data_IF_489060628200
#
_entry.id   IF_489060628200
#
_cell.length_a   1.000
_cell.length_b   1.000
_cell.length_c   1.000
_cell.angle_alpha   90.00
_cell.angle_beta   90.00
_cell.angle_gamma   90.00
#
_symmetry.space_group_name_H-M   'P 1'
#
loop_
_entity.id
_entity.type
_entity.pdbx_description
1 polymer ?
#
# COMPACT_ATOMS: atom_id res chain seq x y z
N UNK A 1 -45.68 0.09 18.51
CA UNK A 1 -44.27 -0.81 18.00
C UNK A 1 -43.45 -1.01 16.77
N UNK A 2 -42.56 -0.42 17.02
CA UNK A 2 -41.59 0.04 15.60
C UNK A 2 -40.36 0.14 16.56
N UNK A 3 -39.47 -1.06 17.34
CA UNK A 3 -38.04 -1.17 18.17
C UNK A 3 -37.63 -2.36 17.82
N UNK A 4 -38.46 -3.01 17.10
CA UNK A 4 -37.48 -4.42 16.98
C UNK A 4 -36.48 -4.34 15.47
N UNK A 5 -36.97 -3.67 14.68
CA UNK A 5 -36.20 -3.81 13.18
C UNK A 5 -34.79 -3.04 12.89
N UNK A 6 -34.03 -2.21 14.40
CA UNK A 6 -33.09 -1.36 13.93
C UNK A 6 -31.87 -2.51 14.68
N UNK A 7 -31.87 -3.39 15.09
CA UNK A 7 -30.56 -3.99 15.85
C UNK A 7 -30.53 -5.50 14.66
N UNK A 8 -31.31 -6.10 14.42
CA UNK A 8 -31.24 -6.96 13.39
C UNK A 8 -30.28 -6.61 11.84
N UNK A 9 -29.85 -5.52 11.71
CA UNK A 9 -29.43 -5.02 10.61
C UNK A 9 -27.83 -4.67 11.08
N UNK A 10 -27.43 -4.53 12.51
CA UNK A 10 -26.21 -4.84 12.99
C UNK A 10 -25.31 -6.28 12.62
N UNK A 11 -24.43 -5.99 11.61
CA UNK A 11 -23.10 -7.09 12.05
C UNK A 11 -21.68 -7.19 12.81
N UNK A 12 -21.88 -5.65 12.89
CA UNK A 12 -20.45 -5.87 13.76
C UNK A 12 -20.71 -4.43 14.66
N UNK A 13 -20.70 -4.48 16.16
CA UNK A 13 -20.80 -3.35 16.86
C UNK A 13 -19.88 -3.19 18.66
N UNK A 14 -18.46 -2.31 18.36
CA UNK A 14 -17.95 -1.90 19.13
C UNK A 14 -18.93 -1.17 20.61
N UNK A 15 -18.61 -1.37 21.59
CA UNK A 15 -19.13 -0.91 22.37
C UNK A 15 -18.07 -0.33 24.04
N UNK A 16 -17.72 0.24 23.97
CA UNK A 16 -16.64 1.12 24.82
C UNK A 16 -15.16 0.03 25.07
N UNK A 17 -15.33 -0.25 23.45
CA UNK A 17 -14.18 -1.38 23.39
C UNK A 17 -12.62 -0.80 23.61
N UNK A 18 -11.74 -1.65 24.87
CA UNK A 18 -10.41 -1.45 25.41
C UNK A 18 -9.89 -2.22 25.11
N UNK A 19 -8.32 -1.82 24.39
CA UNK A 19 -7.46 -2.61 24.52
C UNK A 19 -5.73 -2.09 24.53
N UNK A 20 -5.57 -2.40 25.93
CA UNK A 20 -3.93 -2.71 25.96
C UNK A 20 -2.68 -2.92 25.35
N UNK A 21 -2.02 -2.29 25.14
CA UNK A 21 -0.80 -3.20 25.46
C UNK A 21 -0.03 -3.48 26.54
N UNK A 22 0.74 -4.61 27.00
CA UNK A 22 1.21 -5.05 28.17
C UNK A 22 2.46 -4.91 27.72
N UNK A 23 3.54 -4.28 28.75
CA UNK A 23 4.85 -4.27 28.54
C UNK A 23 5.77 -5.06 29.18
N UNK A 24 7.01 -5.20 28.75
CA UNK A 24 7.63 -6.23 29.69
C UNK A 24 7.99 -6.08 31.03
N UNK A 25 8.11 -4.62 31.69
CA UNK A 25 7.55 -4.54 33.10
C UNK A 25 6.02 -4.93 33.67
N UNK A 26 5.25 -5.70 32.83
CA UNK A 26 3.61 -5.36 33.25
C UNK A 26 2.57 -4.88 33.42
N UNK A 27 3.41 -3.28 33.30
CA UNK A 27 2.35 -2.39 33.17
C UNK A 27 1.34 -2.19 31.71
N UNK A 28 0.45 -1.69 31.48
CA UNK A 28 -0.54 -1.94 30.47
C UNK A 28 -0.41 -0.03 30.46
N UNK A 29 -0.28 -0.20 28.94
CA UNK A 29 -0.90 0.95 27.75
C UNK A 29 -1.98 1.42 26.86
N UNK A 30 -2.70 2.15 27.42
CA UNK A 30 -4.14 2.21 26.67
C UNK A 30 -3.68 2.06 25.12
N UNK A 31 -4.15 1.32 24.29
CA UNK A 31 -4.09 1.74 22.79
C UNK A 31 -5.42 1.70 22.20
N UNK A 32 -6.24 1.11 22.62
CA UNK A 32 -7.87 1.80 22.52
C UNK A 32 -8.63 2.20 23.67
N UNK A 33 -9.25 3.25 24.08
CA UNK A 33 -9.64 4.05 25.18
C UNK A 33 -11.11 4.22 25.17
N UNK A 34 -11.95 2.96 24.44
CA UNK A 34 -13.27 2.71 24.67
C UNK A 34 -14.01 3.65 23.67
N UNK A 35 -13.87 2.76 22.62
CA UNK A 35 -14.63 3.54 21.33
C UNK A 35 -15.81 2.37 21.13
N UNK A 36 -16.89 3.10 20.33
CA UNK A 36 -18.27 2.57 20.28
C UNK A 36 -18.64 2.99 18.31
N UNK A 37 -18.85 2.03 18.06
CA UNK A 37 -18.83 2.37 16.83
C UNK A 37 -19.97 0.64 15.96
N UNK A 38 -20.91 1.19 14.95
CA UNK A 38 -21.66 -0.11 14.66
C UNK A 38 -21.42 -0.34 13.10
N UNK A 39 -20.90 -1.23 12.35
CA UNK A 39 -21.20 -1.44 10.99
C UNK A 39 -22.13 -2.51 10.53
N UNK A 40 -23.52 -1.74 9.66
CA UNK A 40 -24.62 -2.60 9.35
C UNK A 40 -24.49 -3.45 7.91
N UNK A 41 -25.51 -4.10 8.01
CA UNK A 41 -25.04 -4.99 6.64
C UNK A 41 -25.10 -4.15 5.59
N UNK A 42 -24.49 -4.53 4.50
CA UNK A 42 -24.33 -3.60 3.23
C UNK A 42 -23.66 -2.64 3.60
N UNK A 43 -23.06 -2.38 4.49
CA UNK A 43 -22.35 -1.15 4.77
C UNK A 43 -20.75 -1.05 5.02
N UNK A 44 -20.05 -0.19 4.59
CA UNK A 44 -18.96 -0.08 4.24
C UNK A 44 -18.59 1.02 5.65
N UNK A 45 -17.73 0.22 6.47
CA UNK A 45 -17.53 1.91 7.90
C UNK A 45 -15.87 1.70 7.42
N UNK A 46 -15.75 3.25 7.14
CA UNK A 46 -13.64 3.17 6.81
C UNK A 46 -13.21 3.53 8.51
N UNK A 47 -12.31 2.93 8.89
CA UNK A 47 -11.69 3.53 10.23
C UNK A 47 -10.61 4.08 9.43
N UNK A 48 -10.27 5.53 9.74
CA UNK A 48 -9.26 6.62 9.37
C UNK A 48 -8.76 7.51 10.45
N UNK A 49 -7.07 7.95 10.38
CA UNK A 49 -6.32 8.37 11.28
C UNK A 49 -5.04 8.03 10.98
N UNK A 50 -3.83 8.51 11.46
CA UNK A 50 -2.42 8.79 11.69
C UNK A 50 -2.19 7.13 12.25
N UNK A 51 -0.75 7.10 11.40
CA UNK A 51 -0.33 5.34 12.15
C UNK A 51 -0.17 5.17 13.65
N UNK A 52 -0.78 3.92 13.99
CA UNK A 52 -0.44 3.74 15.22
C UNK A 52 -1.42 4.54 15.92
N UNK A 53 -2.37 4.99 15.47
CA UNK A 53 -3.78 5.47 15.97
C UNK A 53 -5.00 3.91 16.49
N UNK A 54 -4.47 3.32 16.09
CA UNK A 54 -5.76 2.03 16.94
C UNK A 54 -6.67 1.47 15.63
N UNK A 55 -6.52 1.39 14.44
CA UNK A 55 -7.30 1.21 13.94
C UNK A 55 -7.19 -0.26 13.47
N UNK A 56 -5.82 -0.74 12.62
CA UNK A 56 -5.55 -2.40 12.82
C UNK A 56 -6.07 -2.87 13.80
N UNK A 57 -5.64 -2.27 14.82
CA UNK A 57 -6.04 -2.86 16.54
C UNK A 57 -7.63 -3.10 16.76
N UNK A 58 -7.99 -2.15 16.54
CA UNK A 58 -10.04 -2.12 16.14
C UNK A 58 -10.68 -3.23 15.49
N UNK A 59 -10.06 -2.68 14.27
CA UNK A 59 -10.39 -3.61 13.17
C UNK A 59 -10.16 -5.31 13.56
N UNK A 60 -9.35 -5.83 13.94
CA UNK A 60 -8.53 -7.39 14.57
C UNK A 60 -10.02 -7.96 15.46
N UNK A 61 -10.41 -6.81 16.41
CA UNK A 61 -11.55 -7.40 17.18
C UNK A 61 -12.28 -7.69 16.91
N UNK A 62 -12.84 -7.53 15.57
CA UNK A 62 -13.89 -7.96 14.72
C UNK A 62 -13.66 -9.83 15.04
N UNK A 63 -12.83 -10.51 14.73
CA UNK A 63 -11.98 -11.60 14.75
C UNK A 63 -11.96 -12.23 16.25
N UNK A 64 -11.87 -11.74 17.22
CA UNK A 64 -11.81 -12.06 18.25
C UNK A 64 -10.20 -11.88 19.22
N UNK A 65 -9.41 -11.16 17.78
CA UNK A 65 -8.24 -11.42 18.01
C UNK A 65 -7.72 -9.93 18.68
N UNK A 66 -6.22 -10.18 19.19
CA UNK A 66 -5.44 -9.20 19.61
C UNK A 66 -4.03 -9.66 19.10
N UNK A 67 -3.10 -9.08 18.53
CA UNK A 67 -1.83 -8.56 18.55
C UNK A 67 -0.67 -9.05 19.58
N UNK A 68 -0.09 -9.64 19.23
CA UNK A 68 1.15 -10.33 20.38
C UNK A 68 1.33 -8.94 21.32
N UNK A 69 1.51 -9.01 22.57
CA UNK A 69 1.69 -7.80 23.65
C UNK A 69 0.42 -7.21 23.89
N UNK A 70 -0.71 -7.46 23.18
CA UNK A 70 -2.23 -6.97 23.32
C UNK A 70 -3.35 -7.63 24.00
N UNK A 71 -3.92 -6.91 24.68
CA UNK A 71 -5.56 -7.90 25.34
C UNK A 71 -6.29 -7.01 25.24
N UNK A 72 -7.66 -7.34 24.72
CA UNK A 72 -9.10 -6.82 25.62
C UNK A 72 -8.87 -6.67 26.85
N UNK A 73 -9.24 -4.90 27.09
CA UNK A 73 -9.28 -4.57 28.91
C UNK A 73 -10.48 -4.07 29.60
N UNK A 74 -11.40 -4.22 27.90
CA UNK A 74 -12.71 -4.20 28.51
C UNK A 74 -13.68 -3.98 27.45
N UNK A 75 -14.41 -3.71 27.87
CA UNK A 75 -15.71 -3.30 26.69
C UNK A 75 -15.89 -4.31 25.75
N UNK A 76 -16.68 -4.59 24.67
CA UNK A 76 -17.22 -5.87 24.19
C UNK A 76 -16.96 -5.47 22.57
N UNK A 77 -16.96 -6.49 22.05
CA UNK A 77 -16.85 -6.50 20.45
C UNK A 77 -17.69 -7.46 19.69
N UNK A 78 -18.81 -7.11 19.67
CA UNK A 78 -20.08 -7.67 19.00
C UNK A 78 -20.28 -8.25 17.57
N UNK A 79 -20.25 -9.68 17.17
CA UNK A 79 -20.34 -10.04 15.51
C UNK A 79 -21.37 -10.76 16.07
N UNK A 80 -22.75 -9.97 14.95
CA UNK A 80 -23.92 -11.11 14.56
C UNK A 80 -24.20 -10.87 16.11
N UNK A 81 -24.02 -10.01 17.13
CA UNK A 81 -24.93 -10.13 18.21
C UNK A 81 -24.06 -10.93 19.62
N UNK A 82 -23.30 -11.35 19.49
CA UNK A 82 -22.05 -12.39 20.20
C UNK A 82 -20.87 -11.98 20.22
N UNK A 83 -20.15 -11.40 21.69
CA UNK A 83 -19.38 -10.72 22.04
C UNK A 83 -17.68 -12.02 22.08
N UNK A 84 -17.39 -11.65 20.41
CA UNK A 84 -16.36 -12.40 19.92
C UNK A 84 -14.77 -12.04 21.04
N UNK A 85 -14.90 -11.13 22.08
CA UNK A 85 -13.51 -10.66 22.91
C UNK A 85 -13.68 -11.67 23.86
N UNK A 86 -14.62 -12.28 23.86
CA UNK A 86 -14.79 -13.42 25.29
C UNK A 86 -14.54 -15.02 24.77
N UNK A 87 -14.95 -15.23 23.43
CA UNK A 87 -14.57 -16.52 23.11
C UNK A 87 -13.22 -17.15 22.76
N UNK A 88 -12.98 -18.37 23.49
CA UNK A 88 -11.76 -18.96 23.34
C UNK A 88 -11.64 -19.59 21.89
N UNK A 89 -10.38 -19.93 21.89
CA UNK A 89 -10.04 -20.41 20.42
C UNK A 89 -10.84 -21.61 19.86
N UNK A 90 -11.48 -22.35 20.24
CA UNK A 90 -12.33 -22.99 19.72
C UNK A 90 -13.47 -22.38 19.27
N UNK A 91 -14.28 -21.73 20.32
CA UNK A 91 -15.50 -20.84 19.52
C UNK A 91 -14.82 -19.72 18.51
N UNK A 92 -13.89 -19.63 18.56
CA UNK A 92 -13.38 -18.52 17.42
C UNK A 92 -12.97 -19.36 16.06
N UNK A 93 -12.96 -20.67 15.90
CA UNK A 93 -12.79 -21.39 14.67
C UNK A 93 -13.72 -21.13 13.68
N UNK A 94 -15.07 -21.61 14.34
CA UNK A 94 -15.90 -21.48 13.06
C UNK A 94 -16.24 -20.20 12.66
N UNK A 95 -16.10 -19.40 14.03
CA UNK A 95 -16.38 -17.94 13.10
C UNK A 95 -15.24 -17.45 12.50
N UNK A 96 -14.08 -17.72 12.37
CA UNK A 96 -13.07 -16.69 11.37
C UNK A 96 -13.38 -17.42 10.11
N UNK A 97 -13.14 -17.09 8.52
CA UNK A 97 -13.62 -17.99 7.71
C UNK A 97 -14.36 -18.18 7.33
N UNK A 98 -15.32 -18.25 8.15
CA UNK A 98 -16.92 -18.15 7.86
C UNK A 98 -17.67 -16.98 8.05
N UNK A 99 -18.07 -16.80 9.39
CA UNK A 99 -18.78 -15.49 9.20
C UNK A 99 -17.79 -13.83 9.41
N UNK A 100 -16.59 -13.83 9.67
CA UNK A 100 -15.75 -12.81 9.38
C UNK A 100 -14.54 -13.51 8.70
N UNK A 101 -14.27 -12.80 7.87
CA UNK A 101 -13.14 -12.38 6.63
C UNK A 101 -11.85 -11.40 7.29
N UNK A 102 -10.84 -11.77 7.32
CA UNK A 102 -9.47 -10.55 7.12
C UNK A 102 -8.83 -10.84 6.08
N UNK A 103 -8.93 -9.32 5.41
CA UNK A 103 -8.01 -9.27 4.30
C UNK A 103 -7.16 -8.25 4.75
N UNK A 104 -5.58 -9.38 4.57
CA UNK A 104 -4.26 -8.55 5.51
C UNK A 104 -3.46 -7.56 4.39
N UNK A 105 -2.71 -6.63 5.26
CA UNK A 105 -1.76 -5.40 4.33
C UNK A 105 -1.07 -5.87 2.89
N UNK A 106 -0.89 -7.45 3.20
CA UNK A 106 0.59 -8.12 2.25
C UNK A 106 -0.01 -9.22 1.65
N UNK A 107 -0.45 -9.32 0.93
CA UNK A 107 -0.65 -10.28 -0.26
C UNK A 107 0.19 -11.55 -0.68
N UNK A 108 1.61 -10.97 -0.94
CA UNK A 108 2.60 -11.80 -0.47
C UNK A 108 3.24 -12.16 0.62
N UNK A 109 2.76 -12.09 1.49
CA UNK A 109 2.90 -12.56 3.03
C UNK A 109 1.73 -13.47 2.88
N UNK A 110 0.60 -13.48 2.58
CA UNK A 110 -0.37 -14.28 2.79
C UNK A 110 -0.64 -15.82 2.07
N UNK A 111 -0.51 -15.50 0.82
CA UNK A 111 -0.07 -16.70 -0.07
C UNK A 111 1.11 -17.33 0.46
N UNK A 112 0.73 -18.65 0.54
CA UNK A 112 1.92 -19.94 0.30
C UNK A 112 2.36 -20.12 -0.45
N UNK A 113 3.31 -19.58 -0.89
CA UNK A 113 4.43 -19.86 -2.90
C UNK A 113 4.52 -21.25 -3.45
N UNK A 114 4.23 -22.13 -2.39
CA UNK A 114 4.21 -23.63 -3.01
C UNK A 114 3.19 -23.96 -2.95
N UNK A 115 1.77 -23.53 -2.80
CA UNK A 115 0.42 -24.07 -2.66
C UNK A 115 -0.15 -23.33 -4.61
N UNK A 116 -0.95 -24.05 -5.33
CA UNK A 116 -1.91 -23.42 -6.38
C UNK A 116 -2.56 -22.19 -5.94
N UNK A 117 -2.66 -21.45 -6.29
CA UNK A 117 -3.74 -20.12 -5.83
C UNK A 117 -5.15 -20.55 -5.83
N UNK A 118 -5.74 -21.23 -6.63
CA UNK A 118 -7.44 -21.77 -6.18
C UNK A 118 -7.24 -22.76 -5.37
N UNK A 119 -6.09 -23.43 -4.75
CA UNK A 119 -6.75 -24.35 -3.30
C UNK A 119 -6.62 -22.89 -1.74
N UNK A 120 -6.02 -22.42 -2.33
CA UNK A 120 -5.89 -21.30 -1.07
C UNK A 120 -7.22 -20.33 -1.29
N UNK A 121 -7.98 -19.80 -2.30
CA UNK A 121 -8.96 -19.22 -2.48
C UNK A 121 -10.09 -20.01 -1.76
N UNK A 122 -10.26 -21.06 -2.19
CA UNK A 122 -11.17 -22.08 -2.07
C UNK A 122 -11.37 -23.04 -0.41
N UNK A 123 -9.98 -22.84 0.06
CA UNK A 123 -9.79 -23.65 1.46
C UNK A 123 -10.97 -23.00 2.64
N UNK A 124 -11.35 -22.21 2.62
CA UNK A 124 -12.13 -21.83 3.95
C UNK A 124 -12.94 -22.35 3.76
N UNK A 125 -14.11 -21.85 2.44
CA UNK A 125 -15.26 -22.66 2.59
C UNK A 125 -15.37 -24.22 2.75
N UNK A 126 -14.33 -25.02 1.75
CA UNK A 126 -14.26 -26.10 1.93
C UNK A 126 -14.16 -26.93 3.66
N UNK A 127 -13.28 -25.76 4.09
CA UNK A 127 -12.38 -26.90 5.53
C UNK A 127 -13.87 -26.19 6.59
N UNK A 128 -14.52 -25.33 6.16
CA UNK A 128 -15.74 -25.17 7.36
C UNK A 128 -17.45 -25.97 6.47
N UNK A 129 -17.11 -26.70 5.59
CA UNK A 129 -18.10 -27.65 5.08
C UNK A 129 -19.02 -26.95 4.30
N UNK A 130 -18.68 -25.49 3.99
CA UNK A 130 -20.06 -24.52 3.53
C UNK A 130 -20.29 -24.52 1.98
N UNK A 131 -19.64 -25.24 1.16
CA UNK A 131 -19.33 -25.51 0.07
C UNK A 131 -18.41 -26.78 -0.60
N UNK A 132 -18.86 -27.65 -1.21
CA UNK A 132 -18.03 -28.72 -1.90
C UNK A 132 -16.70 -28.08 -3.00
N UNK A 133 -15.82 -28.65 -3.21
CA UNK A 133 -14.82 -28.21 -3.97
C UNK A 133 -15.16 -27.26 -5.21
N UNK A 134 -16.25 -28.03 -6.03
CA UNK A 134 -16.93 -27.37 -7.26
C UNK A 134 -17.86 -26.83 -7.25
N UNK A 135 -18.49 -26.34 -6.25
CA UNK A 135 -19.38 -25.12 -5.80
C UNK A 135 -18.08 -24.02 -5.44
N UNK A 136 -16.77 -24.16 -4.81
CA UNK A 136 -16.11 -23.73 -3.81
C UNK A 136 -15.29 -22.56 -5.61
N UNK A 137 -14.76 -23.82 -6.55
CA UNK A 137 -14.10 -23.71 -7.77
C UNK A 137 -15.09 -22.62 -8.34
N UNK A 138 -16.44 -23.41 -8.36
CA UNK A 138 -17.25 -22.04 -9.48
C UNK A 138 -17.52 -20.65 -8.68
N UNK A 139 -17.40 -20.43 -7.53
CA UNK A 139 -17.63 -19.18 -6.75
C UNK A 139 -16.44 -18.48 -6.97
N UNK A 140 -14.83 -19.02 -6.85
CA UNK A 140 -13.85 -18.54 -6.89
C UNK A 140 -13.06 -18.00 -8.59
N UNK A 141 -14.37 -18.76 -9.74
CA UNK A 141 -14.09 -18.28 -10.90
C UNK A 141 -14.85 -16.96 -11.60
N UNK A 142 -16.06 -17.20 -10.35
CA UNK A 142 -17.57 -15.72 -10.49
C UNK A 142 -16.39 -14.57 -9.63
N UNK A 143 -16.00 -14.69 -8.83
CA UNK A 143 -14.55 -13.72 -8.09
C UNK A 143 -13.64 -13.75 -8.92
N UNK A 144 -13.29 -14.26 -9.73
CA UNK A 144 -11.77 -14.10 -10.34
C UNK A 144 -12.27 -12.84 -11.79
N UNK A 145 -13.68 -13.32 -12.05
CA UNK A 145 -14.38 -12.09 -13.16
C UNK A 145 -14.92 -11.11 -12.69
N UNK A 146 -15.47 -11.16 -11.54
CA UNK A 146 -15.76 -9.77 -10.97
C UNK A 146 -14.75 -8.40 -10.40
N UNK A 147 -13.60 -9.26 -10.12
CA UNK A 147 -12.34 -8.76 -9.53
C UNK A 147 -11.29 -8.38 -11.00
N UNK A 148 -12.02 -8.50 -11.82
CA UNK A 148 -11.25 -7.99 -13.39
C UNK A 148 -9.96 -8.89 -14.07
N UNK A 149 -9.94 -10.06 -12.88
CA UNK A 149 -8.36 -10.72 -13.04
C UNK A 149 -8.52 -11.55 -14.36
N UNK A 150 -6.90 -10.63 -14.88
CA UNK A 150 -6.71 -11.23 -16.21
C UNK A 150 -6.61 -13.02 -15.95
N UNK A 151 -7.15 -13.27 -17.40
CA UNK A 151 -7.32 -14.84 -17.98
C UNK A 151 -7.84 -15.90 -16.36
N UNK A 152 -9.18 -15.88 -16.52
CA UNK A 152 -9.85 -15.91 -15.35
C UNK A 152 -10.07 -17.86 -14.79
N UNK A 153 -9.73 -18.36 -16.18
CA UNK A 153 -10.30 -19.30 -16.06
C UNK A 153 -9.10 -19.94 -15.88
N UNK A 154 -8.05 -19.70 -16.20
CA UNK A 154 -6.74 -20.73 -16.03
C UNK A 154 -5.90 -19.76 -14.57
N UNK A 155 -6.37 -18.53 -14.26
CA UNK A 155 -5.43 -17.69 -12.93
C UNK A 155 -5.85 -18.78 -11.77
N UNK A 156 -6.60 -19.67 -11.54
CA UNK A 156 -6.44 -20.48 -10.21
C UNK A 156 -5.30 -21.35 -10.18
N UNK A 157 -5.15 -21.38 -11.31
CA UNK A 157 -3.61 -23.15 -11.60
C UNK A 157 -2.60 -22.30 -11.61
N UNK A 158 -2.30 -20.92 -11.15
CA UNK A 158 -1.07 -20.78 -11.01
C UNK A 158 -0.66 -20.66 -9.75
N UNK A 159 0.95 -20.65 -9.53
CA UNK A 159 1.43 -20.48 -8.20
C UNK A 159 1.63 -19.11 -7.72
N UNK A 160 1.63 -18.24 -6.21
CA UNK A 160 1.12 -17.03 -6.34
C UNK A 160 2.70 -16.42 -6.98
N UNK A 161 3.69 -17.14 -7.39
CA UNK A 161 4.99 -16.07 -7.88
C UNK A 161 4.85 -16.21 -8.85
N UNK A 162 3.61 -16.85 -10.02
CA UNK A 162 3.76 -16.57 -11.44
C UNK A 162 2.52 -15.50 -11.54
N UNK A 163 2.30 -15.02 -10.50
CA UNK A 163 1.67 -13.43 -10.74
C UNK A 163 2.13 -11.89 -10.56
N UNK A 164 1.37 -11.33 -10.81
CA UNK A 164 1.77 -9.86 -10.63
C UNK A 164 1.21 -9.60 -8.90
N UNK A 165 1.82 -8.34 -8.42
CA UNK A 165 1.41 -8.09 -6.99
C UNK A 165 0.01 -8.20 -6.91
N UNK A 166 -0.14 -6.93 -7.64
CA UNK A 166 -1.67 -6.38 -7.89
C UNK A 166 -2.55 -7.37 -8.13
N UNK A 167 -2.18 -8.68 -9.07
CA UNK A 167 -2.76 -10.01 -9.39
C UNK A 167 -3.31 -10.37 -7.91
N UNK A 168 -2.29 -10.56 -7.00
CA UNK A 168 -1.87 -11.56 -5.56
C UNK A 168 -3.55 -11.01 -4.66
N UNK A 169 -3.52 -9.44 -4.23
CA UNK A 169 -3.98 -8.08 -3.98
C UNK A 169 -5.11 -8.72 -4.15
N UNK A 170 -6.02 -8.56 -5.42
CA UNK A 170 -7.05 -9.30 -6.05
C UNK A 170 -7.63 -10.36 -5.48
N UNK A 171 -6.40 -11.71 -5.60
CA UNK A 171 -6.87 -13.35 -5.60
C UNK A 171 -7.19 -13.03 -4.39
N UNK A 172 -6.15 -12.73 -3.17
CA UNK A 172 -6.74 -12.25 -1.41
C UNK A 172 -7.96 -12.07 -1.47
N UNK A 173 -8.60 -10.95 -2.41
CA UNK A 173 -9.90 -10.56 -1.94
C UNK A 173 -10.88 -11.56 -2.52
N UNK A 174 -10.38 -12.54 -3.80
CA UNK A 174 -11.30 -13.54 -3.85
C UNK A 174 -11.31 -14.91 -2.77
N UNK A 175 -10.24 -15.08 -2.32
CA UNK A 175 -9.78 -15.95 -1.22
C UNK A 175 -10.96 -15.50 0.21
N UNK A 176 -10.38 -13.88 0.58
CA UNK A 176 -11.79 -13.61 1.56
C UNK A 176 -13.11 -13.54 1.36
N UNK A 177 -13.47 -13.39 -0.06
CA UNK A 177 -15.16 -13.81 -0.70
C UNK A 177 -15.83 -14.97 -0.98
N UNK A 178 -15.25 -15.62 -1.24
CA UNK A 178 -15.47 -17.41 -1.31
C UNK A 178 -15.94 -17.55 -0.61
N UNK A 179 -16.05 -17.19 0.71
CA UNK A 179 -16.80 -18.29 2.10
C UNK A 179 -18.22 -17.43 2.15
N UNK A 180 -18.09 -16.57 1.15
CA UNK A 180 -19.48 -15.23 1.50
C UNK A 180 -19.91 -14.96 3.28
N UNK A 181 -18.78 -14.27 3.76
CA UNK A 181 -18.48 -13.34 4.92
C UNK A 181 -19.42 -12.93 5.24
N UNK A 182 -20.64 -13.08 6.45
CA UNK A 182 -21.30 -11.90 6.94
C UNK A 182 -20.20 -10.19 7.06
N UNK A 183 -19.14 -10.23 7.68
CA UNK A 183 -18.02 -9.18 7.92
C UNK A 183 -16.79 -9.71 7.24
N UNK A 184 -16.18 -8.74 6.28
CA UNK A 184 -14.99 -7.97 5.78
C UNK A 184 -14.33 -6.89 6.79
N UNK A 185 -13.19 -7.16 7.00
CA UNK A 185 -12.26 -6.73 7.98
C UNK A 185 -11.22 -6.48 6.32
N UNK A 186 -11.05 -5.47 5.90
CA UNK A 186 -9.70 -4.90 5.01
C UNK A 186 -8.63 -3.80 5.63
N UNK A 187 -7.40 -4.51 5.42
CA UNK A 187 -6.50 -3.62 6.48
C UNK A 187 -5.56 -2.97 5.07
N UNK A 188 -5.77 -2.24 4.83
CA UNK A 188 -5.09 -1.39 3.72
C UNK A 188 -5.33 -2.31 2.38
N UNK A 189 -6.02 -2.73 1.66
CA UNK A 189 -6.12 -3.35 0.64
C UNK A 189 -5.94 -3.16 -0.54
N UNK A 190 -5.19 -1.70 -0.58
CA UNK A 190 -4.86 -1.26 -1.51
C UNK A 190 -3.38 -0.58 -1.90
N UNK A 191 -2.62 -1.02 -1.29
CA UNK A 191 -1.42 -0.56 -1.02
C UNK A 191 -0.05 -1.15 -1.84
N UNK A 192 -0.42 -2.15 -2.57
CA UNK A 192 0.05 -2.84 -4.03
C UNK A 192 -0.03 -2.73 -5.05
N UNK A 193 -1.25 -1.72 -5.56
CA UNK A 193 -2.21 -1.64 -5.84
C UNK A 193 -1.73 -0.06 -6.99
N UNK A 194 -1.14 -0.42 -8.37
CA UNK A 194 -1.46 1.59 -8.60
C UNK A 194 -2.51 2.17 -8.95
N UNK A 195 -2.04 3.49 -8.47
CA UNK A 195 -3.10 4.51 -8.45
C UNK A 195 -4.55 4.29 -9.10
N UNK A 196 -4.22 4.05 -10.39
CA UNK A 196 -5.25 3.79 -11.71
C UNK A 196 -6.01 2.74 -11.39
N UNK A 197 -6.01 1.51 -10.98
CA UNK A 197 -5.83 0.48 -10.62
C UNK A 197 -6.73 0.40 -9.48
N UNK A 198 -6.58 1.04 -8.66
CA UNK A 198 -7.42 0.88 -6.80
C UNK A 198 -8.46 0.93 -6.92
N UNK A 199 -9.13 2.05 -7.93
CA UNK A 199 -10.46 2.84 -8.33
C UNK A 199 -10.88 1.57 -8.24
N UNK A 200 -11.04 1.16 -9.52
CA UNK A 200 -11.93 0.00 -10.38
C UNK A 200 -11.95 -1.54 -9.45
N UNK A 201 -11.06 -1.76 -8.70
CA UNK A 201 -10.69 -2.78 -7.59
C UNK A 201 -11.65 -2.43 -6.61
N UNK A 202 -11.83 -1.19 -5.97
CA UNK A 202 -12.31 -0.94 -4.97
C UNK A 202 -13.84 -0.58 -5.38
N UNK A 203 -14.29 -0.28 -6.83
CA UNK A 203 -15.61 -0.12 -7.27
C UNK A 203 -16.04 -1.58 -7.11
N UNK A 204 -15.12 -2.95 -7.89
CA UNK A 204 -15.46 -4.21 -7.82
C UNK A 204 -15.50 -4.58 -6.57
N UNK A 205 -14.99 -4.20 -5.41
CA UNK A 205 -14.98 -4.65 -4.35
C UNK A 205 -16.53 -4.42 -3.31
N UNK A 206 -16.75 -2.86 -3.45
CA UNK A 206 -17.93 -2.63 -3.25
C UNK A 206 -19.27 -2.88 -3.64
N UNK A 207 -19.22 -3.40 -5.19
CA UNK A 207 -20.29 -4.34 -5.68
C UNK A 207 -20.14 -5.30 -4.63
N UNK A 208 -19.22 -6.14 -4.95
CA UNK A 208 -18.99 -7.85 -4.53
C UNK A 208 -19.93 -7.20 -3.22
N UNK A 209 -19.56 -6.58 -1.86
CA UNK A 209 -19.60 -6.62 -0.22
C UNK A 209 -21.27 -6.33 -0.59
N UNK A 210 -21.94 -5.73 -1.69
CA UNK A 210 -23.21 -5.12 -1.39
C UNK A 210 -23.79 -6.27 -2.08
N UNK A 211 -23.59 -6.65 -3.49
CA UNK A 211 -24.49 -8.02 -3.79
C UNK A 211 -24.68 -9.25 -2.75
N UNK A 212 -23.66 -9.34 -2.18
CA UNK A 212 -23.96 -10.96 -0.96
C UNK A 212 -24.43 -10.15 0.24
N UNK A 213 -24.61 -8.49 0.09
CA UNK A 213 -25.12 -8.43 1.86
C UNK A 213 -23.90 -8.39 2.72
N UNK A 214 -23.08 -8.55 2.35
CA UNK A 214 -21.67 -8.69 3.47
C UNK A 214 -21.82 -7.05 3.98
N UNK A 215 -21.38 -7.05 5.53
CA UNK A 215 -20.59 -5.42 5.52
C UNK A 215 -18.93 -5.80 5.65
N UNK A 216 -18.56 -4.21 5.55
CA UNK A 216 -17.11 -4.06 5.86
C UNK A 216 -17.01 -3.09 6.80
N UNK A 217 -15.17 -3.84 7.42
CA UNK A 217 -14.38 -2.77 7.87
C UNK A 217 -13.59 -2.28 7.55
N UNK A 218 -13.18 -0.69 6.89
CA UNK A 218 -12.08 -0.60 5.74
C UNK A 218 -11.09 0.27 6.58
N UNK A 219 -9.69 -0.57 6.77
CA UNK A 219 -8.72 0.41 7.46
C UNK A 219 -8.01 1.30 6.59
N UNK A 220 -7.88 2.14 6.53
CA UNK A 220 -6.71 2.70 5.48
C UNK A 220 -6.18 4.75 6.37
N UNK A 221 -5.18 4.88 5.73
CA UNK A 221 -4.83 6.47 5.64
C UNK A 221 -5.21 7.19 4.43
N UNK A 222 -5.53 6.26 3.36
CA UNK A 222 -5.62 7.01 1.91
C UNK A 222 -7.36 7.73 2.18
N UNK A 223 -7.50 9.10 2.20
CA UNK A 223 -8.74 9.50 2.45
C UNK A 223 -9.47 9.87 0.93
N UNK A 224 -8.32 10.08 -0.10
CA UNK A 224 -9.34 9.98 -1.41
C UNK A 224 -9.72 8.78 -2.10
N UNK A 225 -9.43 7.54 -1.51
CA UNK A 225 -9.56 6.19 -1.86
C UNK A 225 -11.08 6.09 -0.80
N UNK A 226 -10.92 6.17 0.60
CA UNK A 226 -12.19 6.27 1.52
C UNK A 226 -13.50 6.72 0.92
N UNK A 227 -13.42 8.15 0.36
CA UNK A 227 -14.52 8.96 -0.23
C UNK A 227 -15.31 8.14 -1.04
N UNK A 228 -14.49 7.23 -1.82
CA UNK A 228 -14.91 6.99 -3.51
C UNK A 228 -16.10 4.96 -2.63
N UNK A 229 -15.68 4.58 -1.67
CA UNK A 229 -16.24 2.98 -1.11
C UNK A 229 -17.02 3.21 0.07
N UNK A 230 -16.46 4.22 1.15
CA UNK A 230 -16.76 4.05 2.21
C UNK A 230 -18.33 4.90 2.46
N UNK A 231 -19.52 4.16 3.12
CA UNK A 231 -20.82 4.97 3.01
C UNK A 231 -20.72 5.96 4.76
N UNK A 232 -20.00 5.47 5.67
CA UNK A 232 -19.57 6.29 7.24
C UNK A 232 -17.88 5.83 7.37
N UNK A 233 -17.56 7.27 7.64
CA UNK A 233 -16.18 7.21 8.42
C UNK A 233 -15.68 7.14 9.80
N UNK A 234 -14.86 6.95 10.38
CA UNK A 234 -14.77 6.44 11.97
C UNK A 234 -13.37 7.27 12.16
N UNK A 235 -13.47 8.55 12.83
CA UNK A 235 -12.12 9.41 12.36
C UNK A 235 -11.36 8.67 13.34
N UNK A 236 -10.17 8.53 14.08
CA UNK A 236 -9.76 7.85 15.02
C UNK A 236 -7.83 8.49 15.36
N UNK A 237 -8.21 8.83 16.41
CA UNK A 237 -6.95 9.93 17.13
C UNK A 237 -6.41 9.41 18.49
N UNK A 238 -5.24 9.00 18.44
CA UNK A 238 -5.03 8.54 20.00
C UNK A 238 -5.72 7.65 20.32
N UNK A 239 -6.00 6.42 20.56
CA UNK A 239 -6.52 5.10 20.39
C UNK A 239 -8.01 5.94 21.02
N UNK A 240 -8.51 7.16 20.13
CA UNK A 240 -10.13 7.95 20.71
C UNK A 240 -10.99 7.93 19.60
N UNK A 241 -11.92 7.87 19.01
CA UNK A 241 -13.17 8.35 18.02
C UNK A 241 -13.32 9.53 18.14
N UNK A 242 -12.92 10.20 17.31
CA UNK A 242 -12.87 11.89 17.23
C UNK A 242 -13.99 12.41 16.81
N UNK A 243 -14.79 11.65 15.47
CA UNK A 243 -15.26 12.09 14.79
C UNK A 243 -16.10 10.85 13.92
N UNK A 244 -17.62 10.75 13.61
CA UNK A 244 -18.26 9.42 13.23
C UNK A 244 -19.21 9.94 12.51
N UNK A 245 -19.50 9.79 11.09
CA UNK A 245 -20.74 9.88 10.89
C UNK A 245 -20.54 9.93 9.29
N UNK A 246 -21.56 10.07 8.00
CA UNK A 246 -21.89 9.87 6.97
C UNK A 246 -20.57 10.50 6.14
N UNK A 247 -20.32 9.54 5.12
CA UNK A 247 -18.73 10.35 4.46
C UNK A 247 -18.88 11.31 3.90
N UNK A 248 -20.05 12.02 3.12
CA UNK A 248 -20.18 13.36 2.83
C UNK A 248 -19.95 14.41 3.86
N UNK A 249 -20.99 13.91 5.22
CA UNK A 249 -20.67 15.00 6.28
C UNK A 249 -19.25 15.06 6.79
N UNK A 250 -18.58 13.81 6.84
CA UNK A 250 -17.13 13.94 7.39
C UNK A 250 -15.65 14.34 6.55
N UNK A 251 -16.23 14.27 5.24
CA UNK A 251 -15.47 15.07 4.02
C UNK A 251 -15.87 16.67 3.66
N UNK A 252 -17.11 16.94 3.84
CA UNK A 252 -17.09 18.21 3.57
C UNK A 252 -17.74 19.17 4.68
N UNK A 253 -18.22 18.63 5.39
CA UNK A 253 -18.73 19.37 7.00
C UNK A 253 -18.20 18.87 7.79
N UNK A 254 -16.59 18.45 8.00
CA UNK A 254 -16.09 17.93 9.43
C UNK A 254 -15.84 18.90 10.30
N UNK A 255 -16.82 19.10 11.47
CA UNK A 255 -16.70 19.58 12.82
C UNK A 255 -15.10 19.64 13.79
N UNK A 256 -14.73 18.34 13.96
CA UNK A 256 -13.59 18.34 14.53
C UNK A 256 -12.07 19.17 14.36
N UNK A 257 -11.52 19.76 14.89
CA UNK A 257 -10.29 20.29 14.26
C UNK A 257 -9.44 19.27 13.74
N UNK A 258 -9.37 18.04 14.45
CA UNK A 258 -8.14 17.17 13.89
C UNK A 258 -8.74 16.47 12.29
N UNK A 259 -9.89 15.80 12.36
CA UNK A 259 -10.49 16.32 11.08
C UNK A 259 -10.80 17.19 10.20
N UNK A 260 -10.82 18.41 10.29
CA UNK A 260 -10.45 19.53 9.40
C UNK A 260 -9.23 19.40 8.85
N UNK A 261 -8.25 19.28 9.79
CA UNK A 261 -6.61 19.28 9.23
C UNK A 261 -6.29 17.98 8.43
N UNK A 262 -6.91 17.13 8.69
CA UNK A 262 -7.10 15.55 7.78
C UNK A 262 -7.24 15.68 6.44
N UNK A 263 -8.81 16.61 6.37
CA UNK A 263 -9.28 16.72 5.02
C UNK A 263 -8.79 17.96 4.42
N UNK A 264 -8.37 18.85 4.91
CA UNK A 264 -7.58 19.76 4.25
C UNK A 264 -5.93 19.71 3.62
N UNK A 265 -5.45 18.47 4.06
CA UNK A 265 -4.06 17.90 3.65
C UNK A 265 -4.75 17.17 2.68
N UNK A 266 -5.78 16.71 2.09
CA UNK A 266 -6.03 15.83 0.98
C UNK A 266 -7.21 16.94 -0.34
N UNK A 267 -7.44 17.84 -0.06
CA UNK A 267 -8.08 18.90 -0.73
C UNK A 267 -6.88 19.31 -1.62
N UNK A 268 -7.36 18.53 -2.82
CA UNK A 268 -6.00 19.33 -3.84
C UNK A 268 -6.27 21.05 -3.96
N UNK A 269 -4.62 21.17 -3.52
CA UNK A 269 -4.25 22.79 -3.57
C UNK A 269 -4.73 23.27 -4.53
N UNK A 270 -5.21 24.18 -4.92
CA UNK A 270 -5.64 25.01 -6.25
C UNK A 270 -5.07 24.42 -7.16
N UNK A 271 -5.86 24.58 -8.40
CA UNK A 271 -4.71 24.52 -9.53
C UNK A 271 -3.26 24.70 -9.60
N UNK A 272 -2.97 23.81 -10.43
CA UNK A 272 -1.64 24.13 -10.30
C UNK A 272 -1.07 25.81 -11.24
N UNK A 273 -0.68 26.67 -10.82
CA UNK A 273 -0.73 27.90 -11.10
C UNK A 273 -0.88 28.88 -9.99
N UNK A 274 -0.96 28.66 -9.02
CA UNK A 274 -0.66 29.24 -7.72
C UNK A 274 0.59 29.10 -6.83
N UNK A 275 1.20 28.82 -7.44
CA UNK A 275 2.83 29.18 -6.46
C UNK A 275 2.80 30.50 -6.24
N UNK A 276 3.00 31.10 -5.57
CA UNK A 276 3.75 32.46 -4.69
C UNK A 276 4.66 32.84 -6.12
N UNK A 277 4.62 34.09 -7.06
CA UNK A 277 5.21 34.37 -7.95
C UNK A 277 6.99 33.92 -7.32
N UNK A 278 7.87 33.16 -7.79
CA UNK A 278 9.00 32.76 -7.72
C UNK A 278 9.96 33.54 -8.75
N UNK A 279 10.21 35.19 -8.14
CA UNK A 279 10.87 35.95 -9.12
C UNK A 279 11.44 35.47 -10.21
N UNK A 280 10.90 35.62 -11.38
CA UNK A 280 11.33 35.18 -13.05
C UNK A 280 12.81 35.98 -13.73
N UNK A 281 13.69 35.11 -12.66
CA UNK A 281 15.09 35.94 -12.63
C UNK A 281 15.81 34.22 -13.36
N UNK A 282 15.33 33.03 -12.89
CA UNK A 282 16.36 32.35 -13.28
C UNK A 282 15.59 31.24 -14.37
N UNK A 283 14.36 31.10 -15.16
CA UNK A 283 14.00 30.18 -15.95
C UNK A 283 14.89 30.00 -17.19
N UNK A 284 15.46 29.55 -17.64
CA UNK A 284 16.36 29.54 -18.76
C UNK A 284 15.56 28.64 -19.28
N UNK A 285 15.31 28.41 -21.29
CA UNK A 285 14.31 27.63 -21.61
C UNK A 285 14.62 26.08 -22.18
N UNK A 286 15.74 26.23 -21.51
CA UNK A 286 16.68 25.09 -21.68
C UNK A 286 16.28 23.34 -20.64
N UNK A 287 15.35 22.55 -20.83
CA UNK A 287 15.15 21.06 -19.86
C UNK A 287 16.21 20.87 -18.88
N UNK A 288 15.85 20.74 -17.15
CA UNK A 288 17.14 19.99 -16.52
C UNK A 288 17.31 18.96 -16.88
N UNK A 289 16.41 17.66 -17.45
CA UNK A 289 16.97 16.71 -18.25
C UNK A 289 15.70 16.69 -19.29
N UNK A 290 16.43 15.73 -20.59
CA UNK A 290 15.66 15.96 -21.66
C UNK A 290 16.29 14.48 -21.88
N UNK A 291 15.51 13.54 -22.54
CA UNK A 291 15.26 12.22 -23.04
C UNK A 291 14.64 11.80 -24.37
N UNK A 292 14.97 11.81 -25.25
CA UNK A 292 14.25 11.61 -26.65
C UNK A 292 14.92 9.85 -27.34
N UNK A 293 13.62 9.14 -27.50
CA UNK A 293 13.09 8.04 -28.08
C UNK A 293 14.38 6.82 -27.44
N UNK A 294 13.50 6.90 -25.93
CA UNK A 294 14.40 6.24 -25.05
C UNK A 294 13.66 5.00 -25.41
N UNK A 295 14.14 3.47 -25.93
CA UNK A 295 14.02 2.26 -26.21
C UNK A 295 15.06 1.77 -24.99
N UNK A 296 14.48 1.11 -24.28
CA UNK A 296 15.11 -0.08 -23.06
C UNK A 296 14.36 -1.09 -22.58
N UNK A 297 15.11 -2.36 -22.47
CA UNK A 297 14.52 -3.67 -21.89
C UNK A 297 15.58 -4.40 -20.68
N UNK A 298 15.04 -5.62 -20.53
CA UNK A 298 16.45 -6.59 -20.08
C UNK A 298 16.38 -7.98 -20.68
N UNK A 299 18.11 -8.89 -20.24
CA UNK A 299 17.91 -9.33 -21.03
C UNK A 299 18.70 -8.86 -21.82
N UNK A 300 20.30 -9.46 -23.08
CA UNK A 300 21.01 -9.42 -23.80
C UNK A 300 20.90 -10.52 -24.68
N UNK A 301 20.53 -10.35 -25.80
CA UNK A 301 20.97 -11.19 -26.95
C UNK A 301 22.47 -11.21 -27.53
N UNK A 302 22.58 -12.08 -28.73
CA UNK A 302 24.22 -12.09 -28.93
C UNK A 302 24.35 -10.88 -29.80
N UNK A 303 23.52 -9.79 -29.87
CA UNK A 303 23.99 -8.42 -31.17
C UNK A 303 23.54 -7.56 -29.77
N UNK A 304 23.30 -7.80 -28.53
CA UNK A 304 23.42 -6.78 -27.40
C UNK A 304 22.33 -5.96 -26.86
N UNK A 305 21.79 -6.46 -27.96
CA UNK A 305 19.80 -5.90 -28.18
C UNK A 305 19.08 -6.37 -26.68
N UNK A 306 18.42 -5.74 -26.30
CA UNK A 306 17.50 -6.51 -24.88
C UNK A 306 16.46 -7.36 -25.40
N UNK A 307 16.72 -8.80 -24.95
CA UNK A 307 15.84 -9.92 -25.17
C UNK A 307 14.37 -9.79 -25.03
N UNK A 308 14.14 -8.59 -23.77
CA UNK A 308 12.88 -8.04 -23.63
C UNK A 308 12.74 -7.18 -23.74
N UNK A 309 12.15 -6.32 -24.75
CA UNK A 309 11.79 -5.23 -24.82
C UNK A 309 10.88 -4.33 -23.92
N UNK A 310 11.05 -3.31 -23.39
CA UNK A 310 9.90 -2.39 -22.09
C UNK A 310 9.58 -1.29 -22.09
N UNK A 311 10.57 -0.51 -22.68
CA UNK A 311 10.45 0.81 -22.83
C UNK A 311 10.51 0.90 -24.50
N UNK A 312 9.34 1.73 -25.44
CA UNK A 312 9.65 1.78 -26.73
C UNK A 312 9.39 3.56 -27.23
N UNK A 313 10.56 4.29 -27.69
CA UNK A 313 10.25 5.68 -28.08
C UNK A 313 9.63 6.32 -26.76
N UNK A 314 10.67 6.14 -25.91
CA UNK A 314 9.73 7.37 -24.77
C UNK A 314 10.51 8.77 -24.94
N UNK A 315 9.81 9.89 -24.45
CA UNK A 315 10.46 10.93 -24.56
C UNK A 315 9.74 12.30 -23.67
N UNK A 316 10.77 12.54 -22.59
CA UNK A 316 10.46 12.95 -21.83
C UNK A 316 11.48 14.61 -21.22
N UNK A 317 10.74 15.51 -21.17
CA UNK A 317 11.48 16.77 -20.56
C UNK A 317 11.20 16.73 -19.26
N UNK A 318 12.15 17.27 -18.17
CA UNK A 318 12.01 17.64 -16.93
C UNK A 318 12.61 19.41 -17.19
N UNK A 319 11.18 20.67 -16.87
CA UNK A 319 12.04 21.90 -16.81
C UNK A 319 12.92 21.90 -15.23
N UNK A 320 13.71 23.14 -14.68
CA UNK A 320 14.58 23.37 -14.06
C UNK A 320 13.33 23.79 -12.35
N UNK A 321 13.16 23.16 -11.70
CA UNK A 321 12.28 23.55 -10.70
C UNK A 321 10.90 23.02 -10.67
N UNK A 322 10.64 21.91 -11.60
CA UNK A 322 9.46 21.15 -12.00
C UNK A 322 9.78 19.97 -11.52
N UNK A 323 8.55 19.39 -10.96
CA UNK A 323 8.42 17.77 -10.59
C UNK A 323 7.51 17.21 -11.54
N UNK A 324 8.32 16.43 -11.89
CA UNK A 324 7.31 15.21 -13.18
C UNK A 324 7.39 13.92 -12.38
N UNK A 325 6.01 13.63 -12.73
CA UNK A 325 5.55 12.34 -11.85
C UNK A 325 5.35 11.15 -12.66
N UNK A 326 5.74 9.94 -12.87
CA UNK A 326 5.60 8.65 -13.76
C UNK A 326 4.69 7.96 -13.32
N UNK A 327 3.32 7.91 -14.22
CA UNK A 327 2.11 7.39 -13.47
C UNK A 327 1.82 6.17 -14.84
N UNK A 328 1.57 4.85 -14.34
CA UNK A 328 0.96 4.16 -15.42
C UNK A 328 0.55 2.80 -14.61
N UNK A 329 0.29 1.79 -14.97
CA UNK A 329 -0.10 -0.19 -14.53
C UNK A 329 0.92 -0.56 -14.09
N UNK A 330 1.03 -1.29 -13.03
CA UNK A 330 2.17 -2.56 -12.72
C UNK A 330 2.32 -3.63 -14.28
N UNK A 331 4.18 -3.20 -14.05
CA UNK A 331 4.63 -3.76 -15.60
C UNK A 331 4.54 -2.83 -16.76
N UNK A 332 4.54 -1.56 -16.93
CA UNK A 332 4.38 -0.80 -18.31
C UNK A 332 5.84 -0.20 -17.90
N UNK A 333 6.90 -0.39 -17.42
CA UNK A 333 8.10 0.33 -17.57
C UNK A 333 8.90 1.63 -16.63
N UNK A 334 7.78 1.85 -15.55
CA UNK A 334 7.93 2.90 -15.01
C UNK A 334 9.16 2.83 -14.16
N UNK A 335 9.93 1.84 -13.62
CA UNK A 335 11.19 1.53 -12.83
C UNK A 335 11.84 1.44 -14.43
N UNK A 336 11.83 0.57 -15.27
CA UNK A 336 13.03 0.75 -16.44
C UNK A 336 13.21 2.17 -16.47
N UNK A 337 11.84 2.81 -16.90
CA UNK A 337 12.37 4.48 -17.37
C UNK A 337 13.61 5.31 -15.63
N UNK A 338 12.68 5.38 -15.17
CA UNK A 338 13.69 5.16 -13.55
C UNK A 338 14.78 4.69 -13.47
N UNK A 339 15.21 4.08 -13.77
CA UNK A 339 16.84 3.18 -13.57
C UNK A 339 17.19 3.61 -15.35
N UNK A 340 16.82 3.93 -16.44
CA UNK A 340 17.62 4.54 -17.23
C UNK A 340 17.80 5.90 -16.68
N UNK A 341 17.12 6.65 -16.40
CA UNK A 341 17.17 8.29 -16.10
C UNK A 341 18.34 8.05 -14.74
N UNK A 342 18.38 7.02 -13.47
CA UNK A 342 19.64 7.16 -12.74
C UNK A 342 20.90 6.91 -13.50
N UNK A 343 21.02 6.11 -14.85
CA UNK A 343 22.41 5.66 -15.95
C UNK A 343 22.44 4.15 -15.11
N UNK A 344 21.52 3.82 -14.09
CA UNK A 344 21.55 2.24 -13.56
C UNK A 344 20.94 0.98 -15.05
N UNK A 345 20.61 1.14 -15.99
CA UNK A 345 20.25 0.63 -16.88
C UNK A 345 20.31 1.11 -18.55
N UNK A 346 21.52 1.03 -19.48
CA UNK A 346 21.59 1.20 -20.55
C UNK A 346 20.24 1.21 -21.27
N UNK A 347 20.34 2.55 -22.09
CA UNK A 347 19.21 2.23 -23.27
C UNK A 347 19.59 1.16 -24.35
N UNK A 348 18.63 0.75 -24.87
CA UNK A 348 19.51 0.20 -26.51
C UNK A 348 19.32 1.21 -27.11
N UNK A 349 20.57 0.45 -28.39
CA UNK A 349 20.48 1.61 -28.92
C UNK A 349 19.44 1.68 -30.74
N UNK A 350 18.76 2.60 -30.38
CA UNK A 350 17.98 2.47 -31.33
C UNK A 350 17.35 4.43 -31.77
N UNK A 351 18.37 4.20 -33.01
CA UNK A 351 18.33 5.51 -33.80
C UNK A 351 19.36 6.55 -33.55
N UNK A 352 19.89 7.47 -34.13
CA UNK A 352 20.62 8.25 -34.28
C UNK A 352 20.03 9.28 -33.62
N UNK A 353 19.34 9.65 -32.49
CA UNK A 353 18.95 10.58 -31.61
C UNK A 353 18.73 10.53 -30.72
N UNK A 354 18.88 8.81 -29.99
CA UNK A 354 18.88 8.77 -28.78
C UNK A 354 20.01 9.12 -27.70
N UNK A 355 19.75 10.33 -27.06
CA UNK A 355 20.39 10.73 -26.75
C UNK A 355 20.19 11.66 -25.00
N UNK A 356 20.57 11.44 -24.52
CA UNK A 356 20.93 11.48 -23.00
C UNK A 356 21.80 13.27 -22.60
N UNK A 357 20.68 13.89 -22.50
CA UNK A 357 21.25 15.42 -21.42
C UNK A 357 21.16 15.98 -20.54
N UNK A 358 22.60 15.97 -19.95
CA UNK A 358 22.07 16.68 -18.24
C UNK A 358 22.49 17.63 -18.32
N UNK A 359 21.83 18.70 -18.38
CA UNK A 359 22.41 20.49 -18.26
C UNK A 359 23.00 20.82 -17.40
N UNK A 360 24.13 21.06 -16.73
CA UNK A 360 25.03 21.69 -16.08
C UNK A 360 25.05 23.17 -16.33
N UNK A 361 24.66 23.62 -14.85
CA UNK A 361 24.83 25.41 -15.38
C UNK A 361 26.65 25.60 -14.76
N UNK A 362 26.72 26.13 -16.17
CA UNK A 362 27.94 27.10 -16.50
C UNK A 362 29.05 26.52 -16.89
N UNK A 363 28.80 25.13 -17.97
CA UNK A 363 29.93 25.11 -18.96
C UNK A 363 29.56 24.23 -19.96
N UNK A 364 29.75 25.61 -21.03
CA UNK A 364 29.65 25.64 -22.17
C UNK A 364 30.90 24.33 -23.47
N UNK A 365 30.55 22.49 -22.46
CA UNK A 365 30.80 21.70 -23.18
C UNK A 365 29.65 20.87 -23.13
N UNK A 366 29.29 19.69 -24.29
CA UNK A 366 28.12 19.26 -24.97
C UNK A 366 29.18 18.17 -24.48
N UNK A 367 28.56 17.02 -23.44
CA UNK A 367 28.86 15.77 -23.37
C UNK A 367 28.06 15.28 -23.99
N UNK A 368 28.20 14.53 -25.55
CA UNK A 368 27.93 13.46 -26.26
C UNK A 368 28.68 12.12 -25.97
N UNK A 369 27.99 11.62 -25.16
CA UNK A 369 28.11 10.23 -24.63
C UNK A 369 28.15 9.52 -25.51
N UNK A 370 29.05 8.96 -26.56
CA UNK A 370 29.28 7.73 -27.23
C UNK A 370 29.29 6.65 -26.07
N UNK A 371 28.85 5.61 -26.94
CA UNK A 371 28.98 4.46 -26.12
C UNK A 371 30.35 3.73 -25.98
N UNK A 372 31.31 4.34 -25.44
CA UNK A 372 32.93 3.76 -25.23
C UNK A 372 32.68 3.24 -24.39
N UNK A 373 32.93 1.75 -24.39
CA UNK A 373 32.97 0.78 -22.82
C UNK A 373 34.15 0.92 -22.45
N UNK A 374 33.87 1.27 -21.22
CA UNK A 374 35.17 1.54 -19.97
C UNK A 374 34.06 2.32 -18.67
N UNK A 375 34.87 2.17 -17.72
CA UNK A 375 34.08 2.39 -16.10
C UNK A 375 34.68 3.75 -16.07
N UNK A 376 33.49 4.60 -15.52
CA UNK A 376 33.16 6.22 -15.13
C UNK A 376 34.84 6.06 -14.17
N UNK A 377 35.58 6.31 -14.21
CA UNK A 377 36.47 6.86 -13.07
C UNK A 377 36.19 7.96 -12.45
N UNK A 378 36.09 7.56 -10.41
CA UNK A 378 35.80 8.28 -9.51
C UNK A 378 37.51 9.20 -9.56
N UNK A 379 37.41 10.18 -9.01
CA UNK A 379 38.87 10.84 -9.09
C UNK A 379 39.19 10.42 -7.70
N UNK A 380 40.70 10.02 -7.65
CA UNK A 380 41.48 9.96 -6.39
C UNK A 380 40.77 9.70 -4.93
N UNK A 381 40.96 8.18 -4.45
CA UNK A 381 41.42 8.01 -3.13
C UNK A 381 41.44 6.27 -3.31
N UNK A 382 42.82 6.10 -2.85
CA UNK A 382 42.72 4.58 -2.63
C UNK A 382 42.07 3.94 -1.85
N UNK A 383 41.20 2.55 -2.15
CA UNK A 383 40.89 1.45 -2.30
C UNK A 383 40.74 0.62 -2.51
N UNK A 384 41.73 -0.38 -1.72
CA UNK A 384 42.05 -1.95 -2.48
C UNK A 384 40.35 -2.46 -2.16
N UNK A 385 39.68 -3.26 -2.82
CA UNK A 385 38.55 -3.89 -2.22
C UNK A 385 39.23 -5.72 -2.01
N UNK A 386 39.14 -6.36 -0.99
CA UNK A 386 38.77 -7.75 -0.97
C UNK A 386 37.50 -8.21 -1.31
N UNK A 387 37.63 -9.45 -1.07
CA UNK A 387 36.23 -9.94 -2.00
C UNK A 387 35.42 -10.13 -0.34
N UNK A 388 33.76 -9.36 -0.37
CA UNK A 388 33.04 -10.27 0.70
C UNK A 388 32.09 -10.61 -0.01
N UNK A 389 31.16 -11.91 0.77
CA UNK A 389 30.67 -13.02 0.11
C UNK A 389 29.17 -12.75 -0.50
N UNK A 390 28.92 -14.07 -1.20
CA UNK A 390 27.28 -13.84 -1.89
C UNK A 390 26.02 -13.59 -0.52
N UNK A 391 25.05 -13.39 -0.96
CA UNK A 391 23.80 -13.53 -0.80
C UNK A 391 22.79 -12.79 0.85
N UNK A 392 21.32 -13.12 0.26
CA UNK A 392 20.49 -12.61 1.14
C UNK A 392 19.57 -11.40 0.97
N UNK A 393 18.44 -11.56 0.52
CA UNK A 393 17.48 -10.69 0.02
C UNK A 393 16.94 -9.74 1.20
N UNK A 394 15.92 -8.72 0.49
CA UNK A 394 15.42 -7.88 1.20
C UNK A 394 14.56 -6.97 0.34
N UNK A 395 13.36 -7.36 0.72
CA UNK A 395 12.16 -6.22 0.36
C UNK A 395 12.26 -5.08 -0.40
N UNK A 396 11.40 -4.78 -1.57
CA UNK A 396 11.00 -4.14 -2.11
C UNK A 396 9.78 -3.63 -1.55
N UNK A 397 9.89 -2.47 -0.96
CA UNK A 397 8.34 -1.42 -0.94
C UNK A 397 8.50 -0.40 -2.15
N UNK A 398 7.49 0.11 -2.69
CA UNK A 398 7.28 0.49 -3.82
C UNK A 398 7.41 1.93 -3.53
N UNK A 399 8.63 2.31 -3.62
CA UNK A 399 8.72 4.09 -3.55
C UNK A 399 8.51 4.58 -4.77
N UNK A 400 7.71 5.21 -4.75
CA UNK A 400 7.23 6.44 -5.63
C UNK A 400 8.50 7.34 -5.91
N UNK A 401 9.62 7.52 -7.11
CA UNK A 401 10.57 7.79 -7.09
C UNK A 401 10.18 9.60 -7.56
N UNK A 402 10.28 10.60 -6.35
CA UNK A 402 10.17 12.13 -6.72
C UNK A 402 11.81 12.62 -7.25
N UNK A 403 11.61 13.39 -8.28
CA UNK A 403 12.73 13.53 -8.55
C UNK A 403 12.68 15.25 -8.64
N UNK A 404 13.78 15.89 -7.46
CA UNK A 404 13.76 17.43 -7.18
C UNK A 404 14.87 18.03 -8.37
N UNK A 405 14.65 18.43 -9.22
CA UNK A 405 16.06 19.54 -9.63
C UNK A 405 16.79 20.69 -8.70
N UNK A 406 17.05 20.47 -8.02
CA UNK A 406 17.63 21.38 -7.07
C UNK A 406 18.94 20.70 -6.19
N UNK A 407 20.10 20.81 -6.82
CA UNK A 407 21.46 20.57 -6.06
C UNK A 407 22.40 21.60 -6.02
N UNK A 408 22.36 22.62 -5.19
CA UNK A 408 23.62 23.59 -4.49
C UNK A 408 24.30 23.03 -3.80
N UNK A 409 25.91 22.79 -3.27
CA UNK A 409 26.06 22.61 -2.61
C UNK A 409 26.97 23.82 -1.93
N UNK A 410 26.12 24.83 -1.04
CA UNK A 410 26.68 25.92 -0.49
C UNK A 410 27.92 25.24 0.66
N UNK A 411 29.14 25.86 0.76
CA UNK A 411 29.56 25.67 1.85
C UNK A 411 29.09 26.30 3.13
N UNK A 412 28.38 25.31 4.25
CA UNK A 412 28.43 26.00 5.42
C UNK A 412 29.91 25.08 6.29
N UNK A 413 30.24 26.08 6.82
CA UNK A 413 31.53 25.55 8.19
C UNK A 413 30.60 25.28 8.97
N UNK A 414 30.27 24.65 10.06
CA UNK A 414 29.81 24.00 11.31
C UNK A 414 30.76 24.30 12.63
N UNK A 415 30.95 25.21 13.24
CA UNK A 415 31.39 25.53 14.53
C UNK A 415 31.23 24.16 15.56
N UNK A 416 32.13 23.60 15.93
CA UNK A 416 32.04 22.67 17.18
C UNK A 416 31.36 23.66 18.15
N UNK A 417 30.69 22.42 19.01
CA UNK A 417 29.78 23.14 20.70
C UNK A 417 29.37 21.51 21.08
N UNK A 418 30.12 21.01 21.87
CA UNK A 418 29.73 20.25 22.48
C UNK A 418 28.22 20.80 23.77
N UNK A 419 27.69 19.10 24.04
CA UNK A 419 26.19 19.62 25.12
C UNK A 419 25.87 17.73 24.55
N UNK A 420 26.09 17.24 26.21
CA UNK A 420 25.58 15.45 26.08
C UNK A 420 24.33 15.66 26.21
N UNK A 421 23.76 14.42 26.24
CA UNK A 421 22.33 13.49 25.88
C UNK A 421 22.80 11.92 25.43
N UNK A 422 22.62 11.06 26.45
CA UNK A 422 22.75 9.76 26.06
C UNK A 422 21.70 9.38 25.76
N UNK A 423 21.62 8.28 24.35
CA UNK A 423 20.91 7.44 23.69
C UNK A 423 21.31 6.00 23.80
N UNK A 424 20.91 5.21 24.65
CA UNK A 424 21.39 3.60 24.57
C UNK A 424 21.82 2.86 23.39
N UNK A 425 22.38 2.66 22.54
CA UNK A 425 23.05 1.49 21.65
C UNK A 425 22.71 0.31 21.98
N UNK A 426 21.97 -0.82 21.90
CA UNK A 426 21.96 -1.85 22.37
C UNK A 426 22.74 -2.85 21.29
N UNK A 427 23.98 -3.39 21.25
CA UNK A 427 24.62 -4.03 20.20
C UNK A 427 24.11 -5.29 20.40
N UNK A 428 23.64 -6.02 19.24
CA UNK A 428 24.00 -7.31 19.20
C UNK A 428 25.56 -7.40 18.43
N UNK A 429 26.18 -8.77 19.33
CA UNK A 429 26.77 -8.91 18.83
C UNK A 429 26.53 -10.43 17.76
N UNK A 430 27.05 -10.81 17.17
CA UNK A 430 27.18 -12.05 16.36
C UNK A 430 28.49 -12.86 17.05
N UNK A 431 28.17 -13.89 17.27
CA UNK A 431 29.60 -14.74 17.96
C UNK A 431 29.38 -15.49 16.49
N UNK A 432 30.55 -16.41 16.32
CA UNK A 432 30.73 -16.95 14.97
C UNK A 432 30.81 -18.77 15.27
N UNK A 433 30.64 -19.92 14.66
CA UNK A 433 30.02 -21.24 14.64
C UNK A 433 29.32 -21.79 15.24
#
# INVERSE_FOLDING_TARGET
>A
MAKHSDDNDVIFEARDLKINAVRDDGSELPIVKGVDFKVRRGEVVALIGESGSGKTTISLSALGYCKPGLKFAGGEALLLGQDVTRMSTEELRPVRGEKVAYLAQSAAATFNPSILINEQVTEAPILHGTKTQAEADAKAMSLYHALELPDPGNIGSRYPHQVSGGQLQRLMAAMALCGEPDLLVLDEPTTALDVTTQIEVLKAFKKVIKEEGAAAIYVTHDLAVVAQVADHIVVLYNGEIKEAGPVETIINKSEHPYTKRLMGAIKPLPKAGLGEASNHAHMRDVPALEAKSVDAGYGRDAEGKPKTMVLRDVNVAIERGKTVGIIGESGCGKSTLARVFAGLLPPSDGGSEAGWREHRPGSSQQVAGRASQGPVRLSDGRYSPEPAPADQGHHRQAAGILWRADWRGEKQTASRASGDGRASTALCRALPA
#
